data_IF_217207002914
#
_entry.id   IF_217207002914
#
_cell.length_a   1.000
_cell.length_b   1.000
_cell.length_c   1.000
_cell.angle_alpha   90.00
_cell.angle_beta   90.00
_cell.angle_gamma   90.00
#
_symmetry.space_group_name_H-M   'P 1'
#
loop_
_entity.id
_entity.type
_entity.pdbx_description
1 polymer ?
#
# COMPACT_ATOMS: atom_id res chain seq x y z
N UNK A 1 2.94 5.32 22.32
CA UNK A 1 2.29 6.36 21.17
C UNK A 1 1.24 6.13 20.34
N UNK A 2 0.44 6.44 20.00
CA UNK A 2 -0.53 5.95 19.17
C UNK A 2 -0.38 6.12 17.93
N UNK A 3 -0.11 4.86 16.98
CA UNK A 3 0.32 4.45 15.51
C UNK A 3 -0.66 4.69 14.23
N UNK A 4 -1.84 5.02 14.88
CA UNK A 4 -2.81 5.78 13.87
C UNK A 4 -3.32 7.15 13.90
N UNK A 5 -2.45 8.03 13.53
CA UNK A 5 -3.47 9.09 12.99
C UNK A 5 -3.83 9.48 12.10
N UNK A 6 -3.35 8.50 11.43
CA UNK A 6 -3.91 8.73 9.68
C UNK A 6 -5.09 8.57 8.99
N UNK A 7 -5.46 9.82 8.37
CA UNK A 7 -6.96 10.58 8.21
C UNK A 7 -7.59 9.30 7.31
N UNK A 8 -8.83 9.34 7.56
CA UNK A 8 -9.97 8.49 7.30
C UNK A 8 -10.45 7.78 5.70
N UNK A 9 -9.12 7.67 4.82
CA UNK A 9 -9.34 6.91 3.70
C UNK A 9 -8.08 5.78 3.53
N UNK A 10 -8.15 4.83 2.98
CA UNK A 10 -6.73 4.23 3.03
C UNK A 10 -5.65 4.10 2.07
N UNK A 11 -6.46 5.09 1.12
CA UNK A 11 -5.47 5.56 0.19
C UNK A 11 -4.34 6.43 0.71
N UNK A 12 -5.07 7.87 1.80
CA UNK A 12 -4.22 8.76 2.58
C UNK A 12 -2.98 7.68 3.63
N UNK A 13 -3.48 6.30 4.57
CA UNK A 13 -2.87 5.85 4.81
C UNK A 13 -1.35 5.15 4.35
N UNK A 14 -2.26 4.47 2.88
CA UNK A 14 -0.52 4.47 2.34
C UNK A 14 0.23 5.39 1.91
N UNK A 15 -0.53 6.60 1.54
CA UNK A 15 0.13 7.80 0.86
C UNK A 15 1.08 7.92 2.16
N UNK A 16 1.33 7.90 3.01
CA UNK A 16 1.49 8.73 4.42
C UNK A 16 2.79 7.31 4.70
N UNK A 17 2.70 5.64 4.14
CA UNK A 17 3.38 5.01 4.62
C UNK A 17 4.41 4.74 3.39
N UNK A 18 4.31 5.02 2.28
CA UNK A 18 4.98 5.40 1.23
C UNK A 18 6.08 6.72 1.42
N UNK A 19 5.76 7.81 1.58
CA UNK A 19 6.55 9.05 1.70
C UNK A 19 7.30 9.13 2.92
N UNK A 20 6.75 8.26 4.44
CA UNK A 20 7.62 8.99 5.61
C UNK A 20 8.76 8.33 6.01
N UNK A 21 8.81 6.96 6.23
CA UNK A 21 9.46 6.13 6.46
C UNK A 21 9.58 5.02 5.43
N UNK A 22 10.61 4.60 5.20
CA UNK A 22 10.81 3.10 4.31
C UNK A 22 11.03 2.05 5.23
N UNK A 23 11.66 2.24 6.61
CA UNK A 23 11.62 1.25 7.51
C UNK A 23 10.82 0.86 8.07
N UNK A 24 9.26 2.06 8.40
CA UNK A 24 8.03 1.92 9.11
C UNK A 24 7.16 0.94 7.92
N UNK A 25 7.03 1.33 6.93
CA UNK A 25 6.87 0.09 5.42
C UNK A 25 6.93 -0.90 5.87
N UNK A 26 8.19 -1.47 5.53
CA UNK A 26 8.95 -2.56 5.78
C UNK A 26 8.39 -3.40 7.09
N UNK A 27 8.25 -2.90 8.35
CA UNK A 27 7.44 -3.33 9.38
C UNK A 27 6.59 -3.73 9.17
N UNK A 28 5.42 -2.69 8.33
CA UNK A 28 4.19 -2.79 7.72
C UNK A 28 3.66 -4.23 7.31
N UNK A 29 4.82 -3.95 5.84
CA UNK A 29 4.10 -4.86 4.61
C UNK A 29 5.00 -6.04 4.86
N UNK A 30 5.93 -6.01 5.58
CA UNK A 30 7.15 -7.31 5.65
C UNK A 30 7.58 -6.99 4.33
N UNK A 31 7.68 -6.32 3.67
CA UNK A 31 8.71 -5.94 2.13
C UNK A 31 9.16 -4.84 2.13
N UNK A 32 10.33 -4.34 1.34
CA UNK A 32 10.59 -3.07 0.70
C UNK A 32 9.61 -2.54 -0.33
N UNK A 33 9.38 -0.85 -0.31
CA UNK A 33 8.76 -0.30 -1.02
C UNK A 33 8.61 -0.90 -2.62
N UNK A 34 9.96 -0.71 -2.53
CA UNK A 34 10.34 -1.33 -4.36
C UNK A 34 9.71 -2.56 -5.04
N UNK A 35 10.05 -3.36 -4.09
CA UNK A 35 9.27 -4.99 -3.93
C UNK A 35 8.04 -4.67 -3.79
N UNK A 36 6.98 -3.75 -2.77
CA UNK A 36 5.73 -3.44 -3.02
C UNK A 36 5.31 -2.80 -4.48
N UNK A 37 6.36 -2.15 -5.19
CA UNK A 37 5.69 -1.39 -6.78
C UNK A 37 5.75 -2.45 -7.75
N UNK A 38 6.96 -3.38 -7.19
CA UNK A 38 7.12 -4.50 -8.75
C UNK A 38 6.13 -5.20 -8.51
N UNK A 39 5.88 -5.82 -6.96
CA UNK A 39 4.38 -6.86 -7.38
C UNK A 39 3.41 -6.11 -8.10
N UNK A 40 2.92 -4.68 -7.14
CA UNK A 40 2.07 -4.37 -7.49
C UNK A 40 1.89 -4.03 -9.64
N UNK A 41 2.85 -3.81 -9.48
CA UNK A 41 3.34 -3.47 -11.27
C UNK A 41 2.97 -5.00 -12.37
N UNK A 42 3.06 -6.32 -11.44
CA UNK A 42 2.81 -7.37 -11.96
C UNK A 42 1.31 -7.82 -11.58
N UNK A 43 0.79 -7.68 -10.65
CA UNK A 43 -0.32 -7.85 -10.61
C UNK A 43 -1.24 -6.73 -11.47
N UNK A 44 -1.16 -5.73 -11.71
CA UNK A 44 -1.94 -4.94 -12.67
C UNK A 44 -1.83 -5.57 -13.47
N UNK A 45 -0.16 -6.04 -14.19
CA UNK A 45 -0.27 -5.73 -16.02
C UNK A 45 -0.65 -7.37 -16.02
N UNK A 46 -0.73 -8.76 -15.47
CA UNK A 46 -0.50 -9.96 -15.96
C UNK A 46 -1.64 -11.00 -14.84
N UNK A 47 -2.10 -10.33 -13.19
CA UNK A 47 -3.20 -11.01 -12.89
C UNK A 47 -4.13 -10.67 -13.23
N UNK A 48 -4.49 -9.09 -14.13
CA UNK A 48 -5.98 -8.29 -13.91
C UNK A 48 -6.32 -7.88 -12.42
N UNK A 49 -5.06 -7.28 -11.51
CA UNK A 49 -5.71 -5.91 -10.51
C UNK A 49 -5.55 -5.04 -11.41
N UNK A 50 -7.28 -4.70 -10.71
CA UNK A 50 -7.76 -3.27 -10.75
C UNK A 50 -8.14 -2.23 -9.78
N UNK A 51 -8.00 -0.96 -10.20
CA UNK A 51 -8.50 -0.23 -9.70
C UNK A 51 -10.29 -0.31 -9.25
N UNK A 52 -11.09 -0.12 -8.50
CA UNK A 52 -12.45 -0.26 -8.28
C UNK A 52 -12.84 1.82 -8.13
N UNK A 53 -14.45 1.68 -8.27
CA UNK A 53 -14.97 3.20 -8.02
C UNK A 53 -14.41 3.78 -6.89
N UNK A 54 -14.27 3.01 -5.86
CA UNK A 54 -13.93 3.81 -4.59
C UNK A 54 -12.59 3.41 -3.76
N UNK A 55 -11.74 2.50 -4.23
CA UNK A 55 -10.68 1.82 -3.95
C UNK A 55 -9.76 1.55 -5.02
N UNK A 56 -8.15 2.17 -4.67
CA UNK A 56 -7.42 2.17 -5.69
C UNK A 56 -6.36 0.74 -6.27
N UNK A 57 -6.35 0.22 -6.83
CA UNK A 57 -5.71 -1.34 -6.71
C UNK A 57 -4.37 -1.33 -5.79
N UNK A 58 -3.97 -0.11 -5.92
CA UNK A 58 -2.81 -0.21 -4.66
C UNK A 58 -2.81 -0.31 -3.36
N UNK A 59 -4.10 0.58 -2.65
CA UNK A 59 -4.88 -0.05 -1.89
C UNK A 59 -5.38 -0.98 -1.71
N UNK A 60 -5.84 -1.98 -2.68
CA UNK A 60 -6.47 -3.33 -2.36
C UNK A 60 -5.17 -3.88 -2.04
N UNK A 61 -4.17 -3.46 -2.56
CA UNK A 61 -2.72 -4.77 -2.52
C UNK A 61 -1.97 -3.90 -0.98
N UNK A 62 -2.04 -3.18 -0.89
CA UNK A 62 -2.08 -2.71 0.58
C UNK A 62 -2.55 -3.28 1.88
N UNK A 63 -3.82 -3.21 1.61
CA UNK A 63 -4.94 -3.88 3.05
C UNK A 63 -4.40 -5.22 2.51
N UNK A 64 -3.98 -6.34 1.81
CA UNK A 64 -3.64 -7.40 1.41
C UNK A 64 -2.64 -8.18 2.03
N UNK A 65 -1.52 -7.36 2.36
CA UNK A 65 0.10 -7.36 2.84
C UNK A 65 -0.54 -6.84 4.40
N UNK A 66 -1.36 -6.30 4.60
CA UNK A 66 -0.77 -5.65 6.13
C UNK A 66 -1.99 -6.78 7.46
#
# INVERSE_FOLDING_TARGET
KPLHTSAMTGERWLSELLERHPERFRRQMGMPQAVFHALHHELVAHSGLQSSRWVASEEKLAIFCY
#
